data_IF_258053494089
#
_entry.id   IF_258053494089
#
_cell.length_a   1.000
_cell.length_b   1.000
_cell.length_c   1.000
_cell.angle_alpha   90.00
_cell.angle_beta   90.00
_cell.angle_gamma   90.00
#
_symmetry.space_group_name_H-M   'P 1'
#
loop_
_entity.id
_entity.type
_entity.pdbx_description
1 polymer ?
#
# COMPACT_ATOMS: atom_id res chain seq x y z
N UNK A 1 -29.95 20.37 -1.73
CA UNK A 1 -30.37 19.42 -2.41
C UNK A 1 -29.28 19.60 -3.43
N UNK A 2 -29.20 20.48 -5.02
CA UNK A 2 -28.13 20.52 -5.17
C UNK A 2 -27.16 21.82 -5.09
N UNK A 3 -27.93 22.48 -4.51
CA UNK A 3 -26.53 24.02 -3.70
C UNK A 3 -25.68 23.51 -2.64
N UNK A 4 -26.40 22.83 -1.53
CA UNK A 4 -25.46 21.64 -0.50
C UNK A 4 -24.54 21.07 -1.06
N UNK A 5 -24.86 20.16 -1.96
CA UNK A 5 -23.51 18.95 -3.05
C UNK A 5 -22.66 20.20 -3.80
N UNK A 6 -22.88 20.70 -4.64
CA UNK A 6 -22.01 21.77 -5.10
C UNK A 6 -21.66 22.61 -3.95
N UNK A 7 -21.90 23.23 -2.73
CA UNK A 7 -21.00 24.03 -1.97
C UNK A 7 -20.00 22.94 -1.33
N UNK A 8 -20.25 22.08 -1.00
CA UNK A 8 -19.48 20.67 -0.39
C UNK A 8 -18.20 20.54 -1.38
N UNK A 9 -18.42 20.14 -2.52
CA UNK A 9 -17.50 20.13 -3.53
C UNK A 9 -16.80 21.35 -3.76
N UNK A 10 -17.54 22.22 -4.08
CA UNK A 10 -16.47 23.85 -4.08
C UNK A 10 -16.23 23.94 -3.15
N UNK A 11 -16.19 23.74 -1.52
CA UNK A 11 -15.39 23.96 -0.14
C UNK A 11 -14.26 23.02 -0.77
N UNK A 12 -14.37 21.49 -0.98
CA UNK A 12 -13.42 21.07 -1.23
C UNK A 12 -12.59 20.72 -2.13
N UNK A 13 -12.77 21.29 -3.23
CA UNK A 13 -12.14 22.24 -4.46
C UNK A 13 -11.03 23.10 -3.86
N UNK A 14 -11.84 24.07 -3.15
CA UNK A 14 -10.93 25.59 -3.23
C UNK A 14 -9.82 25.45 -2.02
N UNK A 15 -10.35 24.69 -1.14
CA UNK A 15 -9.61 24.31 0.16
C UNK A 15 -8.59 23.93 -0.16
N UNK A 16 -7.60 23.19 -1.29
CA UNK A 16 -6.73 22.81 -2.00
C UNK A 16 -6.36 21.37 -1.12
N UNK A 17 -7.04 20.69 -0.12
CA UNK A 17 -6.67 19.84 1.14
C UNK A 17 -8.41 18.79 0.85
N UNK A 18 -7.64 17.62 -0.13
CA UNK A 18 -8.79 16.83 -0.12
C UNK A 18 -8.66 15.37 0.74
N UNK A 19 -7.91 16.24 2.32
CA UNK A 19 -8.52 15.99 3.30
C UNK A 19 -10.06 15.91 4.82
N UNK A 20 -10.89 15.18 3.97
CA UNK A 20 -11.47 14.69 5.63
C UNK A 20 -12.79 15.17 5.23
N UNK A 21 -14.10 14.95 4.66
CA UNK A 21 -15.34 14.75 4.70
C UNK A 21 -15.46 13.80 6.05
N UNK A 22 -15.61 13.82 7.28
CA UNK A 22 -15.77 13.65 8.55
C UNK A 22 -17.25 13.45 8.57
N UNK A 23 -17.98 11.98 9.00
CA UNK A 23 -19.24 12.22 9.20
C UNK A 23 -19.01 12.10 10.69
N UNK A 24 -18.76 13.24 11.61
CA UNK A 24 -18.33 13.03 12.90
C UNK A 24 -19.22 14.12 13.61
N UNK A 25 -19.56 13.35 14.27
CA UNK A 25 -21.00 14.24 15.36
C UNK A 25 -22.54 14.83 14.76
N UNK A 26 -22.29 15.37 13.80
CA UNK A 26 -23.18 16.26 12.62
C UNK A 26 -23.58 15.30 11.07
N UNK A 27 -24.54 14.84 11.79
CA UNK A 27 -25.55 14.46 10.66
C UNK A 27 -25.06 13.63 10.00
N UNK A 28 -25.27 12.37 9.30
CA UNK A 28 -25.19 11.99 8.17
C UNK A 28 -26.51 12.44 7.75
N UNK A 29 -26.02 13.08 6.93
CA UNK A 29 -27.08 14.37 5.70
C UNK A 29 -27.91 13.27 5.00
N UNK A 30 -29.30 13.94 5.07
CA UNK A 30 -30.25 13.00 4.59
C UNK A 30 -29.60 13.12 3.46
N UNK A 31 -29.05 13.47 2.27
CA UNK A 31 -28.57 13.20 0.89
C UNK A 31 -26.83 12.62 1.23
N UNK A 32 -26.61 11.77 1.61
CA UNK A 32 -25.33 11.50 1.87
C UNK A 32 -25.16 10.39 0.60
N UNK A 33 -26.65 9.87 0.73
CA UNK A 33 -26.36 9.30 -0.84
C UNK A 33 -25.50 10.38 -2.40
N UNK A 34 -26.01 11.45 -2.39
CA UNK A 34 -25.73 12.51 -3.54
C UNK A 34 -24.50 13.11 -3.59
N UNK A 35 -23.97 13.18 -2.01
CA UNK A 35 -22.43 13.88 -1.80
C UNK A 35 -21.43 12.53 -2.13
N UNK A 36 -22.17 11.22 -1.98
CA UNK A 36 -21.15 10.80 -1.86
C UNK A 36 -20.86 9.75 -3.46
N UNK A 37 -22.00 9.51 -4.42
CA UNK A 37 -22.14 9.55 -5.91
C UNK A 37 -21.30 10.80 -6.93
N UNK A 38 -21.79 11.73 -5.98
CA UNK A 38 -21.99 13.49 -7.25
C UNK A 38 -20.06 13.96 -6.96
N UNK A 39 -20.20 13.84 -5.86
CA UNK A 39 -18.69 14.41 -5.64
C UNK A 39 -17.68 13.57 -5.22
N UNK A 40 -17.40 13.49 -6.61
CA UNK A 40 -15.72 13.36 -7.45
C UNK A 40 -14.18 13.36 -6.43
N UNK A 41 -14.30 14.52 -5.67
CA UNK A 41 -13.19 14.97 -4.95
C UNK A 41 -13.28 14.90 -4.05
N UNK A 42 -14.00 14.11 -3.62
CA UNK A 42 -14.08 13.28 -2.46
C UNK A 42 -13.33 11.85 -2.14
N UNK A 43 -12.09 12.26 -1.58
CA UNK A 43 -11.42 11.01 -1.69
C UNK A 43 -11.07 10.30 -0.26
N UNK A 44 -11.60 10.82 1.03
CA UNK A 44 -11.95 9.97 2.10
C UNK A 44 -13.28 10.39 2.65
N UNK A 45 -13.72 9.11 3.35
CA UNK A 45 -14.43 8.84 4.66
C UNK A 45 -13.93 8.23 5.21
N UNK A 46 -14.38 9.02 6.93
CA UNK A 46 -14.50 8.52 7.82
C UNK A 46 -16.06 8.67 8.86
N UNK A 47 -15.60 8.03 9.48
CA UNK A 47 -17.64 7.48 9.93
C UNK A 47 -16.99 6.83 11.46
N UNK A 48 -17.65 7.79 12.31
CA UNK A 48 -17.43 8.09 13.82
C UNK A 48 -18.56 7.83 15.10
N UNK A 49 -18.46 7.00 15.43
CA UNK A 49 -19.20 6.97 16.92
C UNK A 49 -21.01 7.45 16.28
N UNK A 50 -21.05 6.68 15.53
CA UNK A 50 -22.94 6.57 15.22
C UNK A 50 -23.97 6.55 15.95
N UNK A 51 -24.86 7.41 16.86
CA UNK A 51 -25.66 6.92 17.27
C UNK A 51 -26.36 5.56 16.87
N UNK A 52 -27.39 5.13 17.89
CA UNK A 52 -28.27 3.49 17.42
C UNK A 52 -29.50 3.45 16.52
N UNK A 53 -29.54 4.62 16.72
CA UNK A 53 -31.07 5.51 15.23
C UNK A 53 -30.42 5.90 14.40
N UNK A 54 -29.14 5.71 14.24
CA UNK A 54 -28.18 5.35 12.33
C UNK A 54 -28.08 4.24 11.89
N UNK A 55 -28.60 3.11 12.39
CA UNK A 55 -28.14 1.70 11.66
C UNK A 55 -28.37 1.74 10.56
N UNK A 56 -29.71 2.48 10.11
CA UNK A 56 -29.76 2.23 8.89
C UNK A 56 -29.16 3.54 7.67
N UNK A 57 -28.66 4.79 8.38
CA UNK A 57 -27.70 5.20 7.66
C UNK A 57 -26.53 4.70 7.16
N UNK A 58 -25.61 4.14 8.49
CA UNK A 58 -25.00 3.07 8.40
C UNK A 58 -24.63 2.14 7.16
N UNK A 59 -26.00 1.53 6.88
CA UNK A 59 -26.23 0.42 6.02
C UNK A 59 -26.51 1.19 4.40
N UNK A 60 -26.98 2.27 4.39
CA UNK A 60 -26.94 2.86 3.26
C UNK A 60 -25.39 3.30 2.92
N UNK A 61 -24.90 4.07 3.50
CA UNK A 61 -23.41 4.38 3.49
C UNK A 61 -22.63 3.19 2.57
N UNK A 62 -22.61 2.27 3.29
CA UNK A 62 -21.76 0.96 3.27
C UNK A 62 -22.11 0.39 1.49
N UNK A 63 -23.70 0.06 1.73
CA UNK A 63 -24.21 0.07 0.57
C UNK A 63 -23.77 1.15 -0.92
N UNK A 64 -23.69 1.89 -0.91
CA UNK A 64 -23.14 2.87 -1.92
C UNK A 64 -21.82 2.78 -2.05
N UNK A 65 -20.82 2.43 -1.28
CA UNK A 65 -19.29 2.74 -0.76
C UNK A 65 -18.76 1.67 -2.63
N UNK A 66 -19.41 0.44 -3.01
CA UNK A 66 -18.88 0.63 -4.25
C UNK A 66 -19.07 0.97 -5.79
N UNK A 67 -20.05 1.78 -5.53
CA UNK A 67 -19.80 2.65 -6.81
C UNK A 67 -19.17 4.05 -6.47
N UNK A 68 -18.49 4.43 -5.13
CA UNK A 68 -17.67 5.22 -5.15
C UNK A 68 -15.79 4.78 -5.56
N UNK A 69 -15.85 4.94 -6.75
CA UNK A 69 -14.36 4.76 -7.42
C UNK A 69 -13.17 5.75 -7.54
N UNK A 70 -13.79 6.81 -6.59
CA UNK A 70 -12.54 7.54 -6.40
C UNK A 70 -12.07 7.66 -4.91
N UNK A 71 -12.95 6.93 -4.22
CA UNK A 71 -12.59 6.70 -2.88
C UNK A 71 -10.94 5.73 -2.34
N UNK A 72 -10.01 6.90 -2.11
CA UNK A 72 -8.52 6.67 -1.80
C UNK A 72 -8.36 6.21 0.33
N UNK A 73 -9.64 6.60 0.39
CA UNK A 73 -8.99 6.12 2.32
C UNK A 73 -10.46 6.36 2.89
N UNK A 74 -10.30 5.21 4.25
CA UNK A 74 -12.06 5.08 4.40
C UNK A 74 -11.61 4.20 6.10
N UNK A 75 -12.31 5.03 7.01
CA UNK A 75 -12.11 5.35 8.27
C UNK A 75 -13.27 4.67 9.11
N UNK A 76 -13.32 3.86 9.67
CA UNK A 76 -14.49 3.42 10.43
C UNK A 76 -13.82 2.84 11.54
N UNK A 77 -14.76 3.52 12.44
CA UNK A 77 -14.81 3.44 14.18
C UNK A 77 -15.97 3.55 14.65
N UNK A 78 -16.66 1.79 14.90
CA UNK A 78 -17.97 1.83 15.19
C UNK A 78 -17.94 1.00 16.08
N UNK A 79 -19.31 0.92 17.38
CA UNK A 79 -19.16 -0.21 18.10
C UNK A 79 -19.15 -1.29 17.66
N UNK A 80 -17.96 -2.46 18.26
CA UNK A 80 -18.44 -3.81 17.48
C UNK A 80 -19.31 -4.20 17.50
N UNK A 81 -20.16 -4.63 18.60
CA UNK A 81 -21.58 -5.11 18.31
C UNK A 81 -22.59 -4.86 16.71
N UNK A 82 -22.21 -3.64 16.25
CA UNK A 82 -22.54 -3.39 14.76
C UNK A 82 -21.90 -3.94 13.80
N UNK A 83 -20.64 -4.84 13.82
CA UNK A 83 -20.18 -5.30 12.98
C UNK A 83 -20.47 -6.45 12.44
N UNK A 84 -22.09 -6.51 13.19
CA UNK A 84 -22.48 -8.05 12.87
C UNK A 84 -23.17 -7.89 12.19
N UNK A 85 -23.47 -9.31 10.95
CA UNK A 85 -24.52 -9.75 9.94
C UNK A 85 -24.47 -8.65 8.63
N UNK A 86 -25.10 -7.66 8.82
CA UNK A 86 -25.33 -7.18 7.25
C UNK A 86 -24.46 -5.99 7.02
N UNK A 87 -23.89 -5.30 8.47
CA UNK A 87 -22.24 -4.54 8.64
C UNK A 87 -21.23 -5.22 8.13
N UNK A 88 -20.96 -6.07 8.43
CA UNK A 88 -19.65 -7.05 8.06
C UNK A 88 -19.48 -7.23 6.83
N UNK A 89 -20.42 -7.93 6.07
CA UNK A 89 -21.13 -8.31 4.93
C UNK A 89 -20.80 -7.18 3.56
N UNK A 90 -21.26 -6.29 3.82
CA UNK A 90 -21.21 -4.78 3.28
C UNK A 90 -19.58 -4.60 2.90
N UNK A 91 -19.65 -4.25 4.09
CA UNK A 91 -17.66 -4.03 4.28
C UNK A 91 -16.91 -5.11 3.56
N UNK A 92 -16.75 -6.54 3.40
CA UNK A 92 -16.14 -7.52 3.19
C UNK A 92 -16.41 -7.47 1.66
N UNK A 93 -17.52 -6.81 1.24
CA UNK A 93 -18.15 -6.95 -0.07
C UNK A 93 -17.35 -5.63 -1.18
N UNK A 94 -17.42 -4.66 -0.29
CA UNK A 94 -16.79 -3.32 -0.73
C UNK A 94 -15.10 -3.89 -1.01
N UNK A 95 -14.61 -4.13 0.36
CA UNK A 95 -13.18 -4.30 0.01
C UNK A 95 -12.66 -5.74 -0.99
N UNK A 96 -13.50 -6.65 -1.12
CA UNK A 96 -13.27 -7.63 -2.47
C UNK A 96 -13.16 -6.80 -3.61
N UNK A 97 -14.32 -6.15 -4.01
CA UNK A 97 -14.26 -5.26 -5.63
C UNK A 97 -13.10 -3.83 -5.33
N UNK A 98 -13.42 -3.38 -4.51
CA UNK A 98 -12.37 -1.92 -4.57
C UNK A 98 -11.16 -2.21 -5.00
N UNK A 99 -10.85 -1.21 -6.07
CA UNK A 99 -9.58 -0.63 -6.78
C UNK A 99 -9.13 0.35 -6.22
N UNK A 100 -9.99 1.10 -6.00
CA UNK A 100 -9.41 2.62 -5.64
C UNK A 100 -8.62 2.53 -4.53
N UNK A 101 -9.65 2.01 -3.16
CA UNK A 101 -8.58 2.22 -1.82
C UNK A 101 -7.04 1.75 -1.92
N UNK A 102 -7.06 2.93 -1.10
CA UNK A 102 -5.46 2.76 -0.76
C UNK A 102 -5.02 3.03 0.80
N UNK A 103 -6.22 3.53 1.67
CA UNK A 103 -5.74 3.24 3.17
C UNK A 103 -7.58 2.79 3.50
N UNK A 104 -7.06 2.02 4.75
CA UNK A 104 -8.42 1.61 5.61
C UNK A 104 -7.90 1.61 7.11
N UNK A 105 -8.66 1.98 7.49
CA UNK A 105 -8.70 1.87 9.25
C UNK A 105 -10.04 1.46 9.64
N UNK A 106 -9.81 0.60 10.26
CA UNK A 106 -10.88 -0.19 11.08
C UNK A 106 -10.57 0.10 12.69
N UNK A 107 -11.44 0.21 13.38
CA UNK A 107 -11.36 0.70 15.30
C UNK A 107 -12.91 -0.36 15.49
N UNK A 108 -12.75 -0.92 16.42
CA UNK A 108 -14.28 -1.99 16.97
C UNK A 108 -13.46 -1.50 18.37
N UNK A 109 -14.61 -1.05 19.22
CA UNK A 109 -14.80 -0.34 20.69
C UNK A 109 -15.97 -1.05 20.93
N UNK A 110 -15.81 -1.72 21.70
CA UNK A 110 -17.02 -2.16 23.15
C UNK A 110 -16.99 -1.95 24.48
N UNK A 111 -17.87 -1.62 25.12
CA UNK A 111 -17.96 -1.50 26.41
C UNK A 111 -18.45 -3.29 27.14
N UNK A 112 -18.77 -4.01 26.47
CA UNK A 112 -19.03 -5.53 26.96
C UNK A 112 -18.26 -6.24 26.92
N UNK A 113 -17.83 -6.81 27.77
CA UNK A 113 -16.64 -8.07 27.96
C UNK A 113 -17.46 -9.40 28.61
N UNK A 114 -17.18 -10.88 27.68
CA UNK A 114 -16.22 -10.87 26.69
C UNK A 114 -16.15 -10.83 24.80
N UNK A 115 -15.06 -9.86 24.68
CA UNK A 115 -14.60 -9.94 23.07
C UNK A 115 -14.67 -11.08 22.26
N UNK A 116 -15.47 -12.03 22.55
CA UNK A 116 -15.51 -13.23 21.86
C UNK A 116 -16.05 -12.64 20.16
N UNK A 117 -15.74 -12.04 19.23
CA UNK A 117 -15.64 -11.84 17.75
C UNK A 117 -15.02 -12.80 16.66
N UNK A 118 -15.68 -12.74 16.14
CA UNK A 118 -15.31 -13.43 14.71
C UNK A 118 -15.11 -12.56 13.44
N UNK A 119 -13.98 -12.85 12.68
CA UNK A 119 -13.91 -11.73 11.35
C UNK A 119 -13.27 -12.47 10.13
N UNK A 120 -13.96 -13.81 9.95
CA UNK A 120 -13.52 -14.95 8.64
C UNK A 120 -13.72 -14.06 7.42
N UNK A 121 -14.80 -13.12 7.32
CA UNK A 121 -15.27 -12.73 6.25
C UNK A 121 -14.63 -11.61 5.83
N UNK A 122 -14.15 -10.48 6.74
CA UNK A 122 -13.51 -9.78 6.27
C UNK A 122 -11.96 -9.68 6.70
N UNK A 123 -11.14 -10.58 7.62
CA UNK A 123 -9.93 -10.41 6.69
C UNK A 123 -9.88 -11.80 5.70
N UNK A 124 -10.84 -12.16 5.15
CA UNK A 124 -10.69 -13.17 4.03
C UNK A 124 -10.81 -12.12 2.34
N UNK A 125 -11.86 -11.01 2.63
CA UNK A 125 -11.76 -9.64 2.08
C UNK A 125 -10.26 -8.79 1.73
N UNK A 126 -9.52 -8.58 3.07
CA UNK A 126 -8.59 -8.16 3.07
C UNK A 126 -7.30 -8.83 2.68
N UNK A 127 -7.28 -10.21 2.83
CA UNK A 127 -6.01 -11.33 1.76
C UNK A 127 -6.24 -10.91 0.70
N UNK A 128 -7.56 -11.10 -0.12
CA UNK A 128 -7.79 -11.23 -1.47
C UNK A 128 -7.74 -9.61 -1.83
N UNK A 129 -7.67 -8.30 -1.43
CA UNK A 129 -7.62 -6.91 -1.37
C UNK A 129 -6.36 -6.73 -2.51
N UNK A 130 -6.24 -5.91 -3.06
CA UNK A 130 -5.02 -5.53 -4.10
C UNK A 130 -5.00 -3.95 -4.75
N UNK A 131 -5.12 -3.60 -3.73
CA UNK A 131 -5.42 -1.99 -3.52
C UNK A 131 -4.95 -1.51 -2.57
N UNK A 132 -5.38 -1.83 -0.87
CA UNK A 132 -4.85 -1.32 -0.32
C UNK A 132 -2.83 -1.23 0.38
N UNK A 133 -2.82 0.04 0.70
CA UNK A 133 -1.27 0.52 0.86
C UNK A 133 -0.99 0.67 2.42
N UNK A 134 -2.16 1.22 3.06
CA UNK A 134 -2.28 1.36 4.37
C UNK A 134 -3.24 0.68 5.40
N UNK A 135 -2.74 -0.47 5.86
CA UNK A 135 -4.20 -0.92 6.86
C UNK A 135 -3.95 -0.42 8.42
N UNK A 136 -4.64 -0.42 9.27
CA UNK A 136 -4.21 -0.26 10.57
C UNK A 136 -6.30 -1.31 11.16
N UNK A 137 -5.47 -1.74 12.29
CA UNK A 137 -6.50 -3.08 12.28
C UNK A 137 -6.81 -2.27 14.33
N UNK A 138 -7.75 -1.63 14.38
CA UNK A 138 -7.56 -0.97 15.90
C UNK A 138 -8.38 -2.19 16.93
N UNK A 139 -8.58 -2.07 18.18
CA UNK A 139 -8.65 -3.43 19.10
C UNK A 139 -9.20 -4.30 18.46
N UNK A 140 -8.78 -5.16 17.92
CA UNK A 140 -9.55 -6.69 17.39
C UNK A 140 -9.03 -7.67 18.53
N UNK A 141 -10.27 -8.69 18.60
CA UNK A 141 -9.76 -9.68 18.85
C UNK A 141 -10.12 -10.70 17.87
N UNK A 142 -8.96 -11.69 17.44
CA UNK A 142 -8.97 -12.67 16.61
C UNK A 142 -8.48 -13.78 16.97
N UNK A 143 -9.35 -14.87 16.38
CA UNK A 143 -9.01 -16.73 16.32
C UNK A 143 -7.48 -16.50 16.04
N UNK A 144 -6.59 -18.03 16.29
CA UNK A 144 -5.60 -18.65 15.86
C UNK A 144 -5.61 -18.43 14.24
N UNK A 145 -6.79 -19.00 14.04
CA UNK A 145 -7.11 -19.53 12.07
C UNK A 145 -7.20 -17.92 11.60
N UNK A 146 -7.79 -16.56 12.25
CA UNK A 146 -8.10 -15.79 11.63
C UNK A 146 -6.26 -14.84 11.49
N UNK A 147 -6.04 -14.98 12.89
CA UNK A 147 -4.73 -14.79 13.01
C UNK A 147 -3.15 -14.86 11.46
N UNK A 148 -3.76 -16.01 11.19
CA UNK A 148 -3.00 -16.76 10.16
C UNK A 148 -3.19 -16.89 8.88
N UNK A 149 -4.58 -16.29 8.74
CA UNK A 149 -5.30 -15.59 7.50
C UNK A 149 -4.71 -13.96 7.17
N UNK A 150 -4.38 -13.39 8.46
CA UNK A 150 -3.74 -11.79 8.58
C UNK A 150 -2.10 -12.31 8.43
N UNK A 151 -1.32 -13.45 8.47
CA UNK A 151 0.01 -13.52 8.33
C UNK A 151 0.00 -13.74 6.78
N UNK A 152 -0.30 -14.37 6.33
CA UNK A 152 -0.60 -14.69 4.60
C UNK A 152 -1.27 -13.92 4.15
N UNK A 153 -1.70 -12.49 4.32
CA UNK A 153 -1.73 -11.58 3.50
C UNK A 153 -0.72 -10.69 3.61
N UNK A 154 -0.33 -10.76 5.20
CA UNK A 154 0.96 -9.61 4.84
C UNK A 154 2.12 -10.31 4.37
N UNK A 155 2.29 -11.49 4.18
CA UNK A 155 3.27 -12.81 3.34
C UNK A 155 3.11 -12.18 1.67
N UNK A 156 2.19 -12.41 1.38
CA UNK A 156 1.62 -12.40 -0.25
C UNK A 156 0.95 -10.92 -0.84
N UNK A 157 0.71 -9.84 0.19
CA UNK A 157 0.73 -8.52 -0.75
C UNK A 157 1.42 -7.98 -0.87
N UNK A 158 1.19 -7.35 -2.72
CA UNK A 158 2.04 -6.63 -3.04
C UNK A 158 1.66 -4.83 -2.89
N UNK A 159 1.03 -4.75 -2.24
CA UNK A 159 0.30 -3.37 -2.52
C UNK A 159 0.60 -2.92 -0.75
N UNK A 160 0.56 -3.30 0.01
CA UNK A 160 0.26 -3.55 1.64
C UNK A 160 1.79 -3.25 2.32
N UNK A 161 2.56 -1.73 2.36
CA UNK A 161 3.29 -1.20 2.65
C UNK A 161 3.76 -0.60 4.02
N UNK A 162 2.63 -0.46 4.54
CA UNK A 162 2.40 0.00 6.22
C UNK A 162 1.05 -0.87 6.67
N UNK A 163 1.07 -1.44 7.86
CA UNK A 163 0.32 -2.03 8.67
C UNK A 163 0.69 -1.48 10.17
N UNK A 164 -0.90 -1.46 10.74
CA UNK A 164 -0.93 -1.03 12.30
C UNK A 164 -1.63 -2.10 13.10
N UNK A 165 -1.50 -2.58 13.65
CA UNK A 165 -2.06 -3.77 14.35
C UNK A 165 -2.33 -3.60 16.08
N UNK A 166 -3.11 -3.17 16.37
CA UNK A 166 -3.31 -2.89 17.95
C UNK A 166 -4.00 -3.61 19.08
N UNK A 167 -4.59 -5.15 19.13
CA UNK A 167 -5.21 -5.99 19.11
C UNK A 167 -5.89 -5.38 20.45
N UNK A 168 -6.96 -5.79 20.96
CA UNK A 168 -7.15 -5.64 22.33
C UNK A 168 -6.48 -6.29 23.56
N UNK A 169 -5.81 -7.74 22.99
CA UNK A 169 -4.80 -8.07 24.04
C UNK A 169 -3.83 -8.58 23.53
N UNK A 170 -3.08 -8.70 24.41
CA UNK A 170 -1.33 -9.13 24.32
C UNK A 170 -1.47 -10.20 23.62
N UNK A 171 -2.08 -11.18 23.95
CA UNK A 171 -1.80 -12.53 23.17
C UNK A 171 -1.96 -12.76 21.94
N UNK A 172 -3.11 -11.83 21.00
CA UNK A 172 -3.42 -12.16 19.88
C UNK A 172 -2.01 -11.21 19.22
N UNK A 173 -1.34 -10.07 19.48
CA UNK A 173 -0.24 -9.29 19.19
C UNK A 173 1.02 -10.76 19.19
N UNK A 174 0.80 -11.37 20.09
CA UNK A 174 2.20 -12.32 20.15
C UNK A 174 2.05 -13.16 19.05
N UNK A 175 0.94 -13.99 18.70
CA UNK A 175 0.68 -15.20 18.12
C UNK A 175 1.20 -14.28 16.18
N UNK A 176 0.63 -13.39 16.18
CA UNK A 176 0.67 -12.82 14.72
C UNK A 176 2.20 -12.68 14.71
N UNK A 177 2.53 -11.86 15.29
CA UNK A 177 4.08 -11.72 15.66
C UNK A 177 4.91 -13.31 15.06
N UNK A 178 5.19 -13.98 16.26
CA UNK A 178 5.82 -15.29 16.11
C UNK A 178 4.97 -15.95 15.11
N UNK A 179 4.04 -16.17 14.48
CA UNK A 179 3.91 -16.61 12.91
C UNK A 179 4.39 -16.31 11.74
N UNK A 180 4.76 -14.47 11.71
CA UNK A 180 5.13 -13.80 10.99
C UNK A 180 6.88 -13.56 10.65
N UNK A 181 7.23 -13.71 11.75
CA UNK A 181 8.95 -13.55 11.78
C UNK A 181 9.62 -14.70 11.23
N UNK A 182 9.22 -15.78 11.12
CA UNK A 182 9.89 -17.10 10.19
C UNK A 182 9.96 -16.41 8.81
N UNK A 183 9.04 -15.96 8.44
CA UNK A 183 8.66 -15.65 7.19
C UNK A 183 8.46 -14.68 6.29
N UNK A 184 8.43 -13.41 7.15
CA UNK A 184 8.52 -12.34 6.51
C UNK A 184 10.13 -11.79 5.77
N UNK A 185 10.61 -12.35 6.30
CA UNK A 185 12.67 -12.17 5.35
C UNK A 185 12.18 -11.85 3.81
N UNK A 186 11.52 -12.77 3.45
CA UNK A 186 11.21 -12.02 1.51
C UNK A 186 10.43 -11.65 1.44
N UNK A 187 9.73 -10.51 2.15
CA UNK A 187 8.92 -9.26 2.26
C UNK A 187 9.27 -8.28 1.76
N UNK A 188 9.41 -7.68 0.62
CA UNK A 188 10.19 -6.17 0.30
C UNK A 188 9.02 -5.08 0.00
N UNK A 189 7.70 -5.58 0.28
CA UNK A 189 6.60 -4.15 0.32
C UNK A 189 6.37 -3.35 1.55
N UNK A 190 6.34 -4.50 2.94
CA UNK A 190 5.91 -4.30 4.07
C UNK A 190 7.56 -2.76 4.66
N UNK A 191 7.15 -1.43 4.26
CA UNK A 191 8.09 -0.68 5.36
C UNK A 191 7.76 -0.08 6.63
N UNK A 192 6.65 -0.05 7.51
CA UNK A 192 6.13 0.04 8.64
C UNK A 192 5.13 -0.91 8.95
N UNK A 193 5.46 -1.44 10.05
CA UNK A 193 4.63 -2.66 11.12
C UNK A 193 4.77 -1.68 12.55
N UNK A 194 3.23 -1.14 12.81
CA UNK A 194 3.19 -1.14 14.26
C UNK A 194 2.19 -1.67 14.73
N UNK A 195 2.52 -2.17 16.08
CA UNK A 195 1.78 -2.90 17.36
C UNK A 195 1.62 -2.09 18.68
N UNK A 196 0.96 -2.18 20.01
CA UNK A 196 0.91 -1.50 20.62
C UNK A 196 1.72 -2.77 22.15
N UNK A 197 1.47 -4.01 21.54
CA UNK A 197 2.57 -4.57 22.44
C UNK A 197 3.97 -5.18 21.95
N UNK A 198 4.69 -4.06 21.77
CA UNK A 198 6.03 -4.02 21.01
C UNK A 198 7.00 -4.87 22.14
N UNK A 199 6.76 -4.64 23.36
CA UNK A 199 8.02 -4.72 24.18
C UNK A 199 8.78 -6.06 24.93
N UNK A 200 8.44 -7.18 24.66
CA UNK A 200 8.86 -8.76 25.07
C UNK A 200 9.62 -9.82 24.28
N UNK A 201 9.15 -9.90 23.06
CA UNK A 201 9.18 -11.23 21.56
C UNK A 201 10.12 -11.06 21.21
N UNK A 202 11.61 -11.78 21.28
CA UNK A 202 12.23 -12.67 20.09
C UNK A 202 12.03 -12.46 18.62
N UNK A 203 10.61 -12.60 18.14
CA UNK A 203 9.91 -12.71 16.75
C UNK A 203 9.68 -11.37 16.11
N UNK A 204 10.38 -9.89 17.00
CA UNK A 204 9.96 -8.91 16.96
C UNK A 204 11.41 -8.68 15.50
N UNK A 205 12.38 -8.76 16.12
CA UNK A 205 13.87 -8.47 15.77
C UNK A 205 13.97 -8.80 13.95
N UNK A 206 13.34 -10.20 13.24
CA UNK A 206 13.22 -10.05 12.30
C UNK A 206 11.80 -9.55 11.49
N UNK A 207 11.50 -8.88 11.66
CA UNK A 207 10.02 -7.80 11.29
C UNK A 207 10.73 -6.43 11.41
N UNK A 208 11.55 -6.28 12.43
CA UNK A 208 12.38 -4.85 12.52
C UNK A 208 13.32 -4.81 11.23
N UNK A 209 14.38 -5.96 11.37
CA UNK A 209 14.92 -6.04 10.14
C UNK A 209 15.03 -5.68 9.16
N UNK A 210 13.49 -6.22 8.59
CA UNK A 210 12.72 -6.37 7.24
C UNK A 210 12.60 -4.77 6.83
N UNK A 211 11.75 -4.14 8.04
CA UNK A 211 11.39 -2.77 7.81
C UNK A 211 12.41 -2.06 7.51
N UNK A 212 13.64 -2.25 8.23
CA UNK A 212 15.37 -1.12 8.33
C UNK A 212 15.58 -1.52 7.00
N UNK A 213 15.81 -2.54 6.76
CA UNK A 213 15.89 -3.08 4.89
C UNK A 213 15.39 -2.81 3.88
N UNK A 214 14.04 -2.41 3.62
CA UNK A 214 13.16 -2.09 2.95
C UNK A 214 12.77 -1.06 2.78
N UNK A 215 12.86 -0.09 4.23
CA UNK A 215 12.97 1.80 4.07
C UNK A 215 14.61 2.35 3.19
N UNK A 216 15.71 1.24 3.79
CA UNK A 216 16.55 1.82 3.26
C UNK A 216 16.62 1.77 1.72
N UNK A 217 16.19 0.42 0.87
CA UNK A 217 15.95 0.33 -0.54
C UNK A 217 15.00 1.02 -0.79
N UNK A 218 14.03 1.59 -0.09
CA UNK A 218 13.05 2.80 -1.03
C UNK A 218 13.91 3.81 -1.07
N UNK A 219 14.90 4.69 0.12
CA UNK A 219 15.36 6.15 0.30
C UNK A 219 16.47 5.75 -0.84
N UNK A 220 16.66 4.72 -1.17
CA UNK A 220 17.68 4.53 -1.90
C UNK A 220 17.72 4.98 -3.60
N UNK A 221 15.95 4.02 -3.49
CA UNK A 221 15.54 3.64 -4.80
C UNK A 221 15.30 5.08 -5.23
N UNK A 222 14.51 6.29 -4.48
CA UNK A 222 14.13 7.17 -4.47
C UNK A 222 15.03 8.21 -4.54
N UNK A 223 16.59 8.24 -3.88
CA UNK A 223 17.76 9.08 -4.32
C UNK A 223 18.09 8.55 -6.10
N UNK A 224 18.15 7.33 -6.29
CA UNK A 224 17.72 7.78 -7.39
C UNK A 224 16.93 8.11 -8.56
N UNK A 225 15.72 7.82 -8.46
CA UNK A 225 14.50 8.93 -9.11
C UNK A 225 15.24 10.29 -9.12
N UNK A 226 15.94 11.20 -7.81
CA UNK A 226 16.16 12.82 -7.80
C UNK A 226 17.45 12.36 -7.98
N UNK A 227 17.85 11.37 -9.16
CA UNK A 227 19.22 11.80 -10.41
C UNK A 227 20.30 11.25 -9.65
N UNK A 228 20.36 10.51 -8.63
CA UNK A 228 21.88 9.59 -7.69
C UNK A 228 22.15 8.71 -8.97
N UNK A 229 23.28 8.31 -9.60
CA UNK A 229 23.61 7.41 -10.95
C UNK A 229 24.02 6.29 -10.64
N UNK A 230 24.23 6.27 -8.77
CA UNK A 230 25.01 4.57 -8.31
C UNK A 230 24.43 3.64 -8.48
N UNK A 231 25.12 2.22 -8.55
CA UNK A 231 24.90 1.69 -9.55
C UNK A 231 24.04 0.55 -8.04
N UNK A 232 24.11 1.02 -6.54
CA UNK A 232 23.33 0.33 -5.82
C UNK A 232 21.67 1.18 -5.35
N UNK A 233 21.80 2.30 -6.04
CA UNK A 233 20.73 2.94 -5.83
C UNK A 233 19.23 2.50 -7.32
N UNK A 234 20.35 1.93 -8.79
CA UNK A 234 19.41 2.09 -9.80
C UNK A 234 19.03 0.30 -9.05
N UNK A 235 19.85 -0.52 -8.46
CA UNK A 235 19.67 -2.19 -7.85
C UNK A 235 18.60 -1.82 -7.36
N UNK A 236 18.57 -0.87 -6.34
CA UNK A 236 16.85 -0.86 -5.26
C UNK A 236 15.82 0.04 -6.39
N UNK A 237 15.99 0.65 -7.31
CA UNK A 237 15.01 1.32 -8.04
C UNK A 237 14.19 0.07 -8.87
N UNK A 238 15.37 -0.79 -9.52
CA UNK A 238 14.63 -1.98 -10.03
C UNK A 238 13.57 -2.88 -9.14
N UNK A 239 14.16 -3.30 -7.96
CA UNK A 239 13.74 -3.84 -7.13
C UNK A 239 12.62 -3.53 -6.56
N UNK A 240 12.16 -2.29 -6.25
CA UNK A 240 11.49 -1.06 -5.07
C UNK A 240 10.43 -0.73 -6.01
N UNK A 241 11.02 -0.80 -7.17
CA UNK A 241 9.69 -0.38 -8.45
C UNK A 241 8.24 0.10 -8.01
N UNK A 242 8.02 -0.98 -7.76
CA UNK A 242 6.43 -1.78 -7.16
C UNK A 242 6.00 -1.30 -5.75
N UNK A 243 6.75 -0.67 -5.09
CA UNK A 243 6.38 -0.88 -3.53
C UNK A 243 6.21 0.45 -3.49
N UNK A 244 4.76 0.74 -2.77
CA UNK A 244 3.93 2.46 -2.71
C UNK A 244 4.40 2.96 -1.63
N UNK A 245 5.89 2.94 -1.15
CA UNK A 245 6.62 3.23 -0.10
C UNK A 245 7.62 4.23 -1.18
N UNK A 246 8.02 3.55 -2.19
CA UNK A 246 8.54 4.61 -3.23
C UNK A 246 8.27 5.95 -3.82
N UNK A 247 6.70 5.54 -4.07
CA UNK A 247 5.94 6.62 -4.66
C UNK A 247 5.92 8.03 -3.43
N UNK A 248 5.59 6.99 -2.32
CA UNK A 248 5.26 8.00 -1.07
C UNK A 248 6.73 8.74 -0.72
N UNK A 249 7.87 8.40 -0.96
CA UNK A 249 9.24 8.88 -0.84
C UNK A 249 9.57 9.94 -1.57
N UNK A 250 9.15 9.81 -2.94
CA UNK A 250 9.37 10.42 -3.73
C UNK A 250 8.65 11.74 -4.16
N UNK A 251 7.59 11.57 -3.49
CA UNK A 251 6.40 12.53 -3.47
C UNK A 251 6.73 13.41 -1.98
N UNK A 252 7.59 12.86 -0.96
CA UNK A 252 8.02 13.76 -0.31
C UNK A 252 9.09 14.52 -0.38
N UNK A 253 10.34 14.01 -1.01
CA UNK A 253 11.49 14.41 -1.27
C UNK A 253 11.29 15.48 -2.47
N UNK A 254 10.74 15.16 -3.81
CA UNK A 254 10.25 16.37 -4.93
C UNK A 254 9.33 16.81 -4.37
N UNK A 255 8.75 17.20 -3.72
CA UNK A 255 7.02 17.92 -3.04
C UNK A 255 6.35 18.00 -4.33
N UNK A 256 6.08 16.58 -4.72
CA UNK A 256 4.87 16.24 -5.81
C UNK A 256 3.47 15.63 -5.65
N UNK A 257 3.12 15.71 -6.84
CA UNK A 257 1.98 14.55 -6.05
C UNK A 257 2.17 13.39 -6.93
N UNK A 258 1.03 12.59 -6.57
CA UNK A 258 1.02 10.90 -6.61
C UNK A 258 1.47 10.14 -8.01
N UNK A 259 0.82 11.10 -9.18
CA UNK A 259 0.78 10.81 -10.75
C UNK A 259 2.25 11.35 -10.91
N UNK A 260 2.66 12.56 -10.53
CA UNK A 260 4.08 13.20 -11.42
C UNK A 260 5.14 12.23 -10.06
N UNK A 261 5.17 11.81 -9.32
CA UNK A 261 5.69 11.03 -8.63
C UNK A 261 5.88 9.39 -9.26
N UNK A 262 4.91 9.22 -9.72
CA UNK A 262 4.97 7.44 -10.15
C UNK A 262 5.69 7.82 -11.84
N UNK A 263 5.25 9.34 -12.32
CA UNK A 263 6.27 9.62 -13.89
C UNK A 263 7.47 9.45 -13.51
N UNK A 264 7.94 10.12 -12.70
CA UNK A 264 9.73 10.22 -12.48
C UNK A 264 9.74 8.96 -12.54
N UNK A 265 9.30 8.17 -11.28
CA UNK A 265 9.50 6.46 -11.15
C UNK A 265 9.74 5.69 -12.86
N UNK A 266 8.99 6.08 -13.17
CA UNK A 266 9.02 5.25 -15.14
C UNK A 266 10.00 5.74 -15.62
N UNK A 267 10.02 7.00 -15.29
CA UNK A 267 11.39 7.88 -16.28
C UNK A 267 12.84 7.60 -16.15
N UNK A 268 12.79 7.57 -14.50
CA UNK A 268 14.16 7.17 -13.98
C UNK A 268 14.53 5.63 -14.91
N UNK A 269 13.39 4.83 -14.74
CA UNK A 269 13.41 3.69 -14.81
C UNK A 269 13.68 3.15 -16.18
N UNK A 270 13.40 4.09 -16.91
CA UNK A 270 13.38 3.96 -18.76
C UNK A 270 14.87 4.36 -19.10
N UNK A 271 15.40 5.75 -17.87
CA UNK A 271 16.55 6.56 -18.51
C UNK A 271 17.73 4.93 -18.40
N UNK A 272 17.87 4.25 -17.90
CA UNK A 272 19.05 2.75 -18.22
C UNK A 272 18.58 1.50 -19.05
N UNK A 273 17.26 1.68 -19.40
CA UNK A 273 17.41 0.43 -20.50
C UNK A 273 17.78 0.09 -21.33
N UNK A 274 18.35 0.91 -22.18
CA UNK A 274 19.17 0.93 -23.18
C UNK A 274 20.45 0.24 -22.29
N UNK A 275 21.04 -0.29 -23.70
CA UNK A 275 22.27 -0.98 -23.61
C UNK A 275 23.36 -0.64 -23.18
N UNK A 276 23.98 0.47 -23.27
CA UNK A 276 25.28 1.41 -23.05
C UNK A 276 25.06 2.12 -21.68
N UNK A 277 23.62 3.05 -21.27
CA UNK A 277 23.39 2.87 -20.08
C UNK A 277 22.99 1.86 -19.26
N UNK A 278 22.64 1.17 -19.17
CA UNK A 278 22.50 -0.40 -18.27
C UNK A 278 24.35 -0.57 -17.92
N UNK A 279 24.74 -0.89 -19.15
CA UNK A 279 26.26 -1.39 -18.93
C UNK A 279 26.70 -0.51 -18.26
N UNK A 280 27.09 0.77 -18.69
CA UNK A 280 27.91 2.17 -17.80
C UNK A 280 27.24 2.35 -16.28
N UNK A 281 25.85 1.78 -15.92
CA UNK A 281 25.65 1.51 -14.61
C UNK A 281 26.02 0.92 -13.33
N UNK A 282 25.36 -0.70 -14.18
CA UNK A 282 26.04 -2.00 -13.80
C UNK A 282 27.71 -1.83 -13.54
N UNK A 283 28.48 -0.16 -14.23
CA UNK A 283 29.81 -0.85 -13.94
C UNK A 283 30.33 -1.59 -14.74
N UNK A 284 29.89 -2.34 -15.57
CA UNK A 284 31.04 -3.28 -16.63
C UNK A 284 31.93 -2.62 -17.65
N UNK A 285 31.07 -1.35 -18.23
CA UNK A 285 32.12 -0.65 -19.28
C UNK A 285 32.03 1.28 -18.63
N UNK A 286 33.30 1.41 -18.87
CA UNK A 286 33.10 2.71 -18.72
C UNK A 286 32.36 4.19 -19.04
N UNK A 287 32.18 3.92 -20.26
CA UNK A 287 31.16 4.66 -21.60
C UNK A 287 30.63 4.29 -22.53
N UNK A 288 30.44 3.06 -22.70
CA UNK A 288 29.66 2.89 -23.80
C UNK A 288 30.41 1.12 -24.29
N UNK A 289 29.40 0.00 -24.89
CA UNK A 289 29.80 -1.24 -25.13
C UNK A 289 30.40 -1.11 -26.79
N UNK A 290 31.68 -1.66 -26.76
CA UNK A 290 32.63 -1.88 -28.17
C UNK A 290 32.82 -2.99 -28.09
N UNK A 291 32.84 -3.25 -29.50
CA UNK A 291 33.14 -5.38 -29.98
C UNK A 291 34.39 -5.04 -30.13
N UNK A 292 35.74 -5.39 -30.10
CA UNK A 292 36.47 -6.10 -31.31
C UNK A 292 36.34 -6.46 -32.71
N UNK A 293 36.37 -5.96 -33.35
CA UNK A 293 36.34 -6.51 -35.19
C UNK A 293 36.68 -7.88 -34.96
N UNK A 294 35.28 -8.54 -35.97
CA UNK A 294 35.59 -10.03 -36.41
C UNK A 294 35.44 -9.69 -37.57
N UNK A 295 36.35 -10.81 -38.25
CA UNK A 295 36.46 -11.19 -39.42
C UNK A 295 35.47 -12.32 -40.09
N UNK A 296 34.47 -13.15 -38.83
CA UNK A 296 34.34 -14.40 -38.84
C UNK A 296 32.71 -14.56 -39.12
N UNK A 297 32.33 -12.69 -39.12
CA UNK A 297 30.55 -12.80 -39.75
C UNK A 297 29.54 -12.91 -38.52
N UNK A 298 30.46 -13.34 -37.35
CA UNK A 298 29.07 -13.79 -36.41
C UNK A 298 29.40 -12.67 -35.57
N UNK A 299 27.51 -12.73 -34.96
CA UNK A 299 26.75 -11.44 -34.25
C UNK A 299 27.59 -10.88 -33.04
N UNK A 300 27.99 -10.00 -32.53
CA UNK A 300 28.44 -9.68 -31.28
C UNK A 300 26.75 -9.07 -30.45
N UNK A 301 27.54 -8.56 -29.06
CA UNK A 301 26.85 -7.69 -28.44
C UNK A 301 26.45 -6.44 -29.12
N UNK A 302 27.03 -5.86 -29.63
CA UNK A 302 26.97 -3.90 -30.19
C UNK A 302 26.34 -4.22 -31.71
N UNK A 303 26.17 -6.03 -31.81
CA UNK A 303 25.08 -6.41 -32.99
C UNK A 303 23.40 -6.20 -32.77
N UNK A 304 23.02 -6.68 -31.85
CA UNK A 304 22.02 -6.52 -31.18
C UNK A 304 21.00 -5.44 -31.43
N UNK A 305 20.13 -5.32 -31.85
CA UNK A 305 18.86 -4.40 -32.11
C UNK A 305 18.09 -4.09 -30.47
N UNK A 306 17.65 -2.63 -30.23
CA UNK A 306 17.12 -2.53 -29.51
C UNK A 306 15.57 -3.68 -28.82
N UNK A 307 14.80 -4.34 -29.31
CA UNK A 307 14.43 -5.44 -29.03
C UNK A 307 14.57 -6.73 -28.35
N UNK A 308 16.29 -6.76 -29.06
CA UNK A 308 16.69 -7.91 -28.03
C UNK A 308 17.52 -7.66 -27.26
N UNK A 309 17.56 -6.58 -27.17
CA UNK A 309 18.61 -6.55 -26.04
C UNK A 309 17.12 -6.15 -24.86
N UNK A 310 16.04 -5.38 -25.28
CA UNK A 310 15.35 -5.57 -24.00
C UNK A 310 14.51 -6.83 -23.66
N UNK A 311 14.20 -8.01 -24.69
CA UNK A 311 14.40 -9.12 -24.21
C UNK A 311 15.27 -10.00 -23.11
N UNK A 312 16.08 -9.78 -23.36
CA UNK A 312 17.86 -9.99 -22.45
C UNK A 312 17.38 -9.29 -20.76
N UNK A 313 17.13 -8.07 -21.25
CA UNK A 313 16.75 -7.33 -19.74
C UNK A 313 15.72 -7.51 -18.73
N UNK A 314 14.42 -8.52 -19.53
CA UNK A 314 13.82 -8.66 -18.71
C UNK A 314 14.44 -10.07 -17.71
N UNK A 315 15.33 -10.56 -17.65
CA UNK A 315 15.74 -11.36 -16.93
C UNK A 315 17.42 -10.97 -16.44
N UNK A 316 17.76 -10.07 -16.38
CA UNK A 316 18.82 -9.29 -16.26
C UNK A 316 18.79 -8.08 -15.43
N UNK A 317 18.80 -7.93 -14.59
CA UNK A 317 19.10 -6.96 -13.53
C UNK A 317 20.49 -5.85 -12.78
N UNK A 318 20.45 -4.71 -13.08
CA UNK A 318 21.89 -4.14 -12.32
C UNK A 318 22.04 -4.93 -11.08
N UNK A 319 20.87 -5.52 -9.85
CA UNK A 319 21.45 -6.00 -8.83
C UNK A 319 21.92 -7.46 -9.13
N UNK A 320 22.00 -7.94 -10.60
CA UNK A 320 23.00 -9.42 -10.83
C UNK A 320 23.94 -9.40 -11.18
N UNK A 321 24.77 -7.83 -11.39
CA UNK A 321 25.68 -7.85 -11.86
C UNK A 321 26.96 -7.72 -10.38
N UNK A 322 27.56 -8.82 -10.11
CA UNK A 322 28.80 -8.26 -9.17
C UNK A 322 29.48 -7.60 -9.53
N UNK A 323 30.08 -7.06 -8.61
CA UNK A 323 31.55 -6.24 -8.01
C UNK A 323 32.72 -6.99 -8.09
N UNK A 324 33.69 -6.56 -8.76
CA UNK A 324 35.04 -7.18 -8.96
C UNK A 324 35.30 -7.17 -7.24
N UNK A 325 35.77 -8.60 -7.49
CA UNK A 325 36.55 -9.28 -5.98
C UNK A 325 37.92 -7.89 -5.64
#
# INVERSE_FOLDING_TARGET
MDKDVAHICQAIRDTGVPERFFIDDHVISKDTAAVLLECKALSRISLYRLPDDEVEALHNTLRLLPMCSHLKSLDLQLPGFRFRGKVSSLIAQYLTDTTALRELRLEFFSEIWPFDWSYPMLLQALSNNKSIRRLSLERFSITEEEARVLVEMLQSSRTLCRFSFHPHNCQTSTSVILMLSPIISSNYMLIDMRTNWRQSYFGWYPIKDVMRRNNSLVTRAAHFVMGTRHKHCAAAAELMQFNPGLVEKVQELASVDENEAVSRIEDSLKSFSELDDFMCLAGIVKYGVTCKRRDDGQKQLVDLNRDCWLHIRQFLKVGDILDPK
#
